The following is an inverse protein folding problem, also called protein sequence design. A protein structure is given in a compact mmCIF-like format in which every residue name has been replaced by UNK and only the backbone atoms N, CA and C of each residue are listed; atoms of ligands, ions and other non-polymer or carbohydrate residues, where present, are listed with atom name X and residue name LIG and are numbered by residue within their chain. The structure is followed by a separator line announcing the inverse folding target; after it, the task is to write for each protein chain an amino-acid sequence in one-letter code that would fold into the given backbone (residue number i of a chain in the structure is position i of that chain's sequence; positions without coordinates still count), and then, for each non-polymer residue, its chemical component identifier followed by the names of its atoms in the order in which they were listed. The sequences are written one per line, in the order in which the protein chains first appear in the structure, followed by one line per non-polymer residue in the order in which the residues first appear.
data_IF_505057042359
#
_entry.id   IF_505057042359
#
_cell.length_a   1.000
_cell.length_b   1.000
_cell.length_c   1.000
_cell.angle_alpha   90.00
_cell.angle_beta   90.00
_cell.angle_gamma   90.00
#
_symmetry.space_group_name_H-M   'P 1'
#
loop_
_entity.id
_entity.type
_entity.pdbx_description
1 polymer ?
#
# COMPACT_ATOMS: atom_id res chain seq x y z
N UNK A 1 -3.18 12.85 -28.87
CA UNK A 1 -2.80 14.08 -28.02
C UNK A 1 -3.38 14.12 -26.63
N UNK A 2 -4.19 14.77 -26.15
CA UNK A 2 -5.46 14.37 -25.02
C UNK A 2 -5.49 12.83 -24.33
N UNK A 3 -5.63 12.00 -25.26
CA UNK A 3 -6.30 10.66 -24.86
C UNK A 3 -4.73 10.29 -24.37
N UNK A 4 -3.61 10.08 -25.49
CA UNK A 4 -2.22 9.66 -24.47
C UNK A 4 -2.11 10.15 -23.31
N UNK A 5 -1.85 11.83 -22.78
CA UNK A 5 -1.55 12.04 -21.45
C UNK A 5 -2.69 11.07 -20.60
N UNK A 6 -4.18 11.68 -20.29
CA UNK A 6 -4.90 11.00 -19.92
C UNK A 6 -4.62 9.01 -19.02
N UNK A 7 -4.02 8.67 -20.49
CA UNK A 7 -3.73 7.63 -20.19
C UNK A 7 -2.08 7.27 -19.32
N UNK A 8 -1.70 7.87 -19.57
CA UNK A 8 0.01 8.42 -19.05
C UNK A 8 0.19 8.92 -17.58
N UNK A 9 -1.03 9.42 -17.58
CA UNK A 9 -1.90 10.04 -16.01
C UNK A 9 -2.02 8.54 -15.23
N UNK A 10 -2.93 8.13 -15.66
CA UNK A 10 -3.36 7.07 -15.04
C UNK A 10 -2.15 5.85 -15.20
N UNK A 11 -1.73 5.54 -15.36
CA UNK A 11 -0.30 5.26 -15.41
C UNK A 11 0.61 5.44 -13.78
N UNK A 12 0.89 6.70 -14.34
CA UNK A 12 1.45 7.58 -12.72
C UNK A 12 0.84 7.35 -11.87
N UNK A 13 -0.61 7.16 -11.50
CA UNK A 13 -1.71 6.81 -10.50
C UNK A 13 -1.24 5.55 -9.94
N UNK A 14 -1.36 4.62 -10.98
CA UNK A 14 -1.39 3.09 -10.97
C UNK A 14 0.17 2.82 -10.13
N UNK A 15 1.40 3.45 -10.52
CA UNK A 15 2.34 3.21 -9.96
C UNK A 15 2.64 3.54 -8.68
N UNK A 16 1.93 5.00 -8.32
CA UNK A 16 2.31 5.25 -7.06
C UNK A 16 1.16 4.29 -5.78
N UNK A 17 0.02 3.91 -6.42
CA UNK A 17 -0.54 3.37 -5.55
C UNK A 17 -0.10 2.20 -5.21
N UNK A 18 0.21 1.45 -6.79
CA UNK A 18 1.47 0.29 -5.82
C UNK A 18 2.63 0.68 -4.58
N UNK A 19 3.17 1.44 -5.17
CA UNK A 19 3.82 2.23 -4.09
C UNK A 19 3.46 2.53 -3.07
N UNK A 20 2.73 3.15 -2.70
CA UNK A 20 2.26 3.04 -1.43
C UNK A 20 1.62 1.89 -0.63
N UNK A 21 0.56 0.57 -1.62
CA UNK A 21 0.77 -0.57 -1.26
C UNK A 21 2.11 -1.79 -0.95
N UNK A 22 3.20 -0.80 -1.67
CA UNK A 22 4.15 -1.98 -1.21
C UNK A 22 4.61 -2.24 -0.36
N UNK A 23 4.49 -1.34 0.75
CA UNK A 23 5.06 -1.94 2.40
C UNK A 23 3.88 -2.63 3.42
N UNK A 24 2.74 -2.40 2.98
CA UNK A 24 1.88 -2.67 3.74
C UNK A 24 1.53 -4.55 3.13
N UNK A 25 1.64 -4.68 2.02
CA UNK A 25 1.16 -5.70 1.60
C UNK A 25 2.46 -6.62 1.36
N UNK A 26 4.02 -6.49 1.58
CA UNK A 26 5.00 -6.73 1.98
C UNK A 26 4.75 -7.70 3.38
N UNK A 27 4.46 -6.81 4.36
CA UNK A 27 4.46 -7.02 5.65
C UNK A 27 3.17 -7.83 5.83
N UNK A 28 2.31 -7.45 5.14
CA UNK A 28 0.89 -8.69 6.07
C UNK A 28 1.05 -10.03 4.88
N UNK A 29 1.83 -10.33 3.88
CA UNK A 29 2.17 -11.38 2.96
C UNK A 29 3.40 -12.25 3.48
N UNK A 30 4.30 -11.70 4.23
CA UNK A 30 5.10 -12.43 5.01
C UNK A 30 4.45 -12.54 6.28
N UNK A 31 3.57 -11.93 7.29
CA UNK A 31 3.79 -12.39 8.71
C UNK A 31 2.05 -13.35 8.01
N UNK A 32 1.01 -13.27 7.41
CA UNK A 32 0.54 -14.21 6.84
C UNK A 32 0.97 -15.47 6.44
N UNK A 33 1.87 -15.94 5.60
CA UNK A 33 2.75 -16.46 5.58
C UNK A 33 3.15 -17.19 6.42
N UNK A 34 3.73 -16.37 7.64
CA UNK A 34 4.28 -17.50 9.15
C UNK A 34 3.77 -17.87 9.91
N UNK A 35 2.42 -16.66 9.97
CA UNK A 35 1.51 -17.49 10.78
C UNK A 35 0.48 -18.70 9.91
N UNK A 36 0.27 -18.84 8.58
CA UNK A 36 -0.13 -19.99 8.36
C UNK A 36 0.21 -21.65 7.98
N UNK A 37 2.18 -21.20 8.38
CA UNK A 37 2.68 -22.37 8.58
C UNK A 37 2.28 -22.80 10.12
N UNK A 38 2.62 -21.57 11.12
CA UNK A 38 2.55 -21.96 12.92
C UNK A 38 0.96 -22.74 13.03
N UNK A 39 0.34 -21.98 12.01
CA UNK A 39 -1.17 -22.86 12.30
C UNK A 39 -1.09 -24.16 11.83
N UNK A 40 -0.63 -24.53 11.06
CA UNK A 40 -0.74 -26.10 10.13
C UNK A 40 -0.17 -26.75 11.18
N UNK A 41 1.70 -26.58 11.80
CA UNK A 41 2.25 -27.31 12.40
C UNK A 41 1.80 -27.61 13.94
N UNK A 42 0.85 -26.90 14.45
CA UNK A 42 0.55 -26.50 15.81
C UNK A 42 -1.05 -27.35 15.55
N UNK A 43 -1.41 -27.12 14.63
CA UNK A 43 -3.12 -28.02 14.72
C UNK A 43 -4.09 -26.73 15.20
N UNK A 44 -3.78 -25.73 15.40
CA UNK A 44 -4.43 -24.85 16.21
C UNK A 44 -4.81 -23.82 14.65
N UNK A 45 -6.12 -24.06 14.76
CA UNK A 45 -7.34 -23.27 13.53
C UNK A 45 -8.62 -22.37 14.32
N UNK A 46 -7.70 -21.88 14.92
CA UNK A 46 -8.89 -20.28 15.91
C UNK A 46 -8.73 -19.18 15.11
N UNK A 47 -9.72 -18.86 14.56
CA UNK A 47 -10.02 -17.67 13.55
C UNK A 47 -8.94 -16.14 13.90
N UNK A 48 -9.23 -16.24 15.60
CA UNK A 48 -8.66 -14.93 16.20
C UNK A 48 -7.25 -14.90 16.56
N UNK A 49 -6.69 -16.13 16.63
CA UNK A 49 -4.86 -16.26 16.26
C UNK A 49 -4.33 -15.73 14.99
N UNK A 50 -5.28 -15.91 14.20
CA UNK A 50 -4.34 -15.34 12.50
C UNK A 50 -4.68 -13.93 12.47
N UNK A 51 -6.17 -13.17 13.16
CA UNK A 51 -6.46 -11.60 13.01
C UNK A 51 -5.84 -10.51 13.96
N UNK A 52 -5.25 -11.44 15.09
CA UNK A 52 -4.85 -10.40 15.96
C UNK A 52 -3.28 -9.88 15.38
N UNK A 53 -2.51 -11.01 15.77
CA UNK A 53 -0.98 -10.66 15.31
C UNK A 53 -0.68 -10.11 13.39
N UNK A 54 -1.43 -9.95 12.46
CA UNK A 54 -1.87 -9.77 11.45
C UNK A 54 -2.05 -8.20 11.74
N UNK A 55 -3.23 -7.56 12.69
CA UNK A 55 -3.51 -6.35 12.95
C UNK A 55 -2.73 -5.62 13.77
N UNK A 56 -1.67 -6.01 14.44
CA UNK A 56 -0.40 -5.24 14.78
C UNK A 56 0.83 -5.16 14.03
N UNK A 57 0.61 -5.79 13.06
CA UNK A 57 1.57 -5.63 12.20
C UNK A 57 1.24 -5.14 11.07
N UNK A 58 0.11 -4.44 10.46
CA UNK A 58 -0.34 -3.69 9.81
C UNK A 58 -0.72 -2.19 10.16
N UNK A 59 -0.49 -2.18 11.62
CA UNK A 59 -1.07 -0.83 12.58
C UNK A 59 0.39 -0.14 12.70
N UNK A 60 1.76 -1.28 13.25
CA UNK A 60 3.35 -0.86 12.98
C UNK A 60 3.49 -0.79 11.50
N UNK A 61 3.10 -1.61 10.63
CA UNK A 61 3.64 -0.55 8.89
C UNK A 61 3.37 0.50 9.05
N UNK A 62 1.97 0.94 9.14
CA UNK A 62 1.23 2.25 9.07
C UNK A 62 1.98 3.11 9.80
N UNK A 63 2.14 3.06 11.24
CA UNK A 63 3.06 4.12 12.17
C UNK A 63 4.27 4.18 11.57
N UNK A 64 5.44 3.59 11.24
CA UNK A 64 6.41 3.41 10.70
C UNK A 64 6.35 4.00 9.05
N UNK A 65 5.76 3.34 7.89
CA UNK A 65 5.77 4.23 6.73
C UNK A 65 4.63 5.00 6.16
N UNK A 66 3.58 5.28 7.36
CA UNK A 66 2.59 6.21 6.92
C UNK A 66 3.22 7.48 6.88
N UNK A 67 4.08 7.90 7.34
CA UNK A 67 4.61 9.38 7.21
C UNK A 67 5.08 9.27 5.31
N UNK A 68 5.87 8.26 5.05
CA UNK A 68 6.57 8.44 3.72
C UNK A 68 5.12 8.05 2.44
N UNK A 69 4.34 7.05 3.08
CA UNK A 69 3.45 7.34 2.05
C UNK A 69 2.33 8.17 1.81
N UNK A 70 2.20 8.82 3.01
CA UNK A 70 1.43 10.55 2.82
C UNK A 70 2.37 11.32 1.95
N UNK A 71 3.71 11.32 2.09
CA UNK A 71 4.71 12.20 1.36
C UNK A 71 4.13 11.73 -0.43
N UNK A 72 4.79 10.70 -0.85
CA UNK A 72 3.68 10.06 -2.13
C UNK A 72 2.70 10.50 -2.42
N UNK A 73 1.71 10.64 -1.83
CA UNK A 73 0.36 10.79 -1.87
C UNK A 73 0.39 12.52 -2.26
N UNK A 74 0.92 13.29 -1.59
CA UNK A 74 1.42 14.83 -1.51
C UNK A 74 1.75 15.34 -2.63
N UNK A 75 3.00 14.76 -3.15
CA UNK A 75 4.00 15.26 -4.53
C UNK A 75 3.08 14.84 -5.46
N UNK A 76 2.61 13.59 -5.57
CA UNK A 76 1.56 13.06 -6.81
C UNK A 76 0.56 14.17 -6.68
N UNK A 77 -0.04 15.27 -6.10
CA UNK A 77 -1.03 15.86 -5.86
C UNK A 77 -0.82 17.18 -6.37
N UNK A 78 0.59 17.64 -5.58
CA UNK A 78 0.97 18.65 -6.04
C UNK A 78 1.44 18.62 -7.95
N UNK A 79 2.10 17.82 -8.30
CA UNK A 79 2.64 17.53 -9.87
C UNK A 79 1.37 17.60 -10.34
N UNK A 80 0.42 16.84 -10.22
CA UNK A 80 -1.12 16.97 -10.71
C UNK A 80 -1.72 18.14 -10.78
N UNK A 81 -1.62 18.80 -9.77
CA UNK A 81 -2.35 19.97 -9.94
C UNK A 81 -1.46 21.06 -10.25
N UNK A 82 -0.47 21.10 -10.43
CA UNK A 82 0.51 22.11 -11.29
C UNK A 82 0.52 21.67 -12.53
N UNK A 83 0.61 20.46 -13.48
CA UNK A 83 -0.14 20.32 -14.60
C UNK A 83 -1.51 20.53 -14.70
N UNK A 84 -1.94 21.16 -14.18
CA UNK A 84 -3.75 21.09 -14.64
C UNK A 84 -3.58 23.06 -14.71
N UNK A 85 -2.84 23.40 -13.84
CA UNK A 85 -2.61 25.00 -13.84
C UNK A 85 -1.37 25.91 -15.05
N UNK A 86 -0.95 24.58 -15.43
CA UNK A 86 -0.25 24.77 -17.14
C UNK A 86 -0.93 24.68 -17.78
N UNK A 87 -2.35 24.31 -18.05
CA UNK A 87 -3.59 24.30 -19.13
C UNK A 87 -4.05 25.53 -19.92
N UNK A 88 -3.75 26.30 -20.55
CA UNK A 88 -4.44 27.38 -20.78
C UNK A 88 -5.89 27.27 -21.20
#
# INVERSE_FOLDING_TARGET
MESDYFVALLGQMFALALKVAFPLLMVTLVVGVAISVLQVVTQIQEMTLTFVPKLICFVLTLAFAGHWMLQLILDFSRSTIGKIAEIP
#
